data_IF_013598318529
#
_entry.id   IF_013598318529
#
_cell.length_a   1.000
_cell.length_b   1.000
_cell.length_c   1.000
_cell.angle_alpha   90.00
_cell.angle_beta   90.00
_cell.angle_gamma   90.00
#
_symmetry.space_group_name_H-M   'P 1'
#
loop_
_entity.id
_entity.type
_entity.pdbx_description
1 polymer ?
#
# COMPACT_ATOMS: atom_id res chain seq x y z
N UNK A 1 -0.43 26.44 -1.55
CA UNK A 1 -0.42 24.94 -1.63
C UNK A 1 -1.32 24.42 -1.20
N UNK A 2 -2.40 23.71 -1.92
CA UNK A 2 -3.23 23.30 -1.48
C UNK A 2 -3.14 22.17 -0.53
N UNK A 3 -3.49 21.12 0.65
CA UNK A 3 -3.51 20.50 1.56
C UNK A 3 -2.41 18.97 0.89
N UNK A 4 -1.77 18.07 1.94
CA UNK A 4 -1.47 16.87 1.57
C UNK A 4 -2.56 15.85 1.62
N UNK A 5 -3.81 16.43 0.30
CA UNK A 5 -4.80 15.52 0.66
C UNK A 5 -5.86 15.60 2.02
N UNK A 6 -5.82 16.20 2.85
CA UNK A 6 -6.24 16.48 4.10
C UNK A 6 -7.69 16.94 3.98
N UNK A 7 -8.15 17.40 2.97
CA UNK A 7 -9.14 18.33 2.79
C UNK A 7 -10.60 17.25 2.52
N UNK A 8 -11.68 17.73 3.16
CA UNK A 8 -12.60 17.55 3.04
C UNK A 8 -13.74 17.23 1.81
N UNK A 9 -13.12 18.06 0.41
CA UNK A 9 -13.42 18.22 -0.60
C UNK A 9 -13.12 16.43 -0.95
N UNK A 10 -14.14 15.90 -1.78
CA UNK A 10 -14.57 14.54 -2.09
C UNK A 10 -13.73 13.51 -1.10
N UNK A 11 -13.62 13.78 -0.24
CA UNK A 11 -13.46 12.32 1.27
C UNK A 11 -14.33 11.23 1.33
N UNK A 12 -15.20 11.96 0.72
CA UNK A 12 -16.44 10.57 0.90
C UNK A 12 -16.42 10.20 -0.43
N UNK A 13 -15.98 10.47 -1.37
CA UNK A 13 -16.04 9.66 -2.73
C UNK A 13 -14.47 8.97 -2.80
N UNK A 14 -13.84 9.43 -1.78
CA UNK A 14 -12.44 8.74 -1.80
C UNK A 14 -12.75 7.29 -1.00
N UNK A 15 -12.87 7.60 0.05
CA UNK A 15 -13.62 6.63 0.93
C UNK A 15 -14.50 5.61 0.45
N UNK A 16 -15.58 5.90 -0.29
CA UNK A 16 -16.48 4.96 -1.23
C UNK A 16 -15.35 4.10 -2.27
N UNK A 17 -14.76 5.35 -2.76
CA UNK A 17 -13.74 3.92 -4.37
C UNK A 17 -13.03 3.12 -3.22
N UNK A 18 -12.22 3.94 -2.70
CA UNK A 18 -11.32 2.71 -1.72
C UNK A 18 -11.61 1.82 -1.12
N UNK A 19 -12.96 1.85 -0.86
CA UNK A 19 -13.51 0.73 0.04
C UNK A 19 -13.72 -0.39 -0.76
N UNK A 20 -14.45 0.10 -2.16
CA UNK A 20 -15.37 -0.89 -2.57
C UNK A 20 -13.71 -1.76 -3.53
N UNK A 21 -12.63 -1.27 -3.60
CA UNK A 21 -11.49 -1.42 -4.54
C UNK A 21 -10.92 -2.68 -3.53
N UNK A 22 -11.20 -2.25 -2.23
CA UNK A 22 -10.59 -2.77 -1.04
C UNK A 22 -11.12 -4.53 -0.59
N UNK A 23 -12.35 -4.39 -1.17
CA UNK A 23 -13.31 -5.38 -1.10
C UNK A 23 -12.52 -6.23 -1.60
N UNK A 24 -12.45 -5.77 -3.13
CA UNK A 24 -12.13 -6.64 -3.90
C UNK A 24 -10.56 -7.47 -3.84
N UNK A 25 -9.59 -7.00 -2.71
CA UNK A 25 -8.22 -6.73 -2.21
C UNK A 25 -8.59 -8.06 -1.16
N UNK A 26 -9.57 -7.71 -0.11
CA UNK A 26 -9.92 -8.71 0.94
C UNK A 26 -10.53 -10.39 0.51
N UNK A 27 -10.97 -9.82 -0.87
CA UNK A 27 -11.69 -11.01 -0.93
C UNK A 27 -10.82 -11.94 -1.47
N UNK A 28 -9.36 -11.74 -2.49
CA UNK A 28 -8.58 -12.51 -2.96
C UNK A 28 -7.77 -12.95 -1.80
N UNK A 29 -7.67 -12.63 -0.57
CA UNK A 29 -7.07 -13.38 0.22
C UNK A 29 -8.17 -14.26 1.21
N UNK A 30 -9.28 -13.54 1.32
CA UNK A 30 -10.30 -14.24 2.21
C UNK A 30 -10.55 -15.21 1.11
N UNK A 31 -11.16 -15.91 0.04
CA UNK A 31 -11.65 -16.80 -0.58
C UNK A 31 -11.07 -17.86 -0.49
N UNK A 32 -8.81 -17.86 -1.06
CA UNK A 32 -8.75 -19.13 -0.86
C UNK A 32 -8.82 -19.62 0.62
N UNK A 33 -7.97 -18.66 1.52
CA UNK A 33 -7.94 -19.18 2.85
C UNK A 33 -9.20 -20.04 3.37
N UNK A 34 -10.78 -19.26 3.24
CA UNK A 34 -11.57 -20.53 3.43
C UNK A 34 -11.99 -21.89 2.55
N UNK A 35 -11.54 -21.72 1.46
CA UNK A 35 -11.60 -23.11 0.96
C UNK A 35 -10.47 -24.06 1.43
N UNK A 36 -9.47 -23.31 1.60
CA UNK A 36 -8.42 -24.36 2.27
C UNK A 36 -8.65 -24.42 3.95
N UNK A 37 -9.60 -24.45 4.19
CA UNK A 37 -10.07 -24.71 5.44
C UNK A 37 -9.64 -23.82 6.79
N UNK A 38 -8.77 -22.80 6.60
CA UNK A 38 -7.90 -21.90 7.43
C UNK A 38 -8.50 -21.68 8.66
N UNK A 39 -8.44 -21.89 9.73
CA UNK A 39 -8.75 -20.98 11.07
C UNK A 39 -8.31 -19.51 11.24
N UNK A 40 -9.41 -18.44 11.49
CA UNK A 40 -9.38 -17.56 11.68
C UNK A 40 -8.86 -16.85 12.63
N UNK A 41 -7.98 -15.49 12.32
CA UNK A 41 -7.30 -14.97 13.59
C UNK A 41 -8.77 -14.64 14.82
N UNK A 42 -7.91 -14.26 16.13
CA UNK A 42 -8.63 -13.57 17.15
C UNK A 42 -8.90 -12.60 16.43
N UNK A 43 -10.43 -12.22 17.28
CA UNK A 43 -10.93 -10.45 16.83
C UNK A 43 -9.87 -9.33 17.42
N UNK A 44 -9.54 -9.87 18.42
CA UNK A 44 -8.86 -8.62 19.16
C UNK A 44 -7.05 -8.38 18.53
N UNK A 45 -6.51 -9.67 17.88
CA UNK A 45 -5.21 -9.37 16.98
C UNK A 45 -6.21 -9.09 15.72
N UNK A 46 -7.07 -9.18 14.70
CA UNK A 46 -7.45 -8.60 13.76
C UNK A 46 -7.40 -7.10 13.97
N UNK A 47 -8.02 -6.57 15.06
CA UNK A 47 -8.17 -5.32 15.39
C UNK A 47 -7.43 -5.07 15.45
N UNK A 48 -5.93 -5.29 16.55
CA UNK A 48 -4.89 -4.44 16.64
C UNK A 48 -4.26 -4.36 15.55
N UNK A 49 -4.08 -5.82 14.26
CA UNK A 49 -3.19 -5.33 13.25
C UNK A 49 -3.65 -4.53 12.42
N UNK A 50 -5.27 -4.06 12.07
CA UNK A 50 -5.65 -3.66 11.44
C UNK A 50 -5.26 -1.94 11.51
N UNK A 51 -5.51 -1.68 13.19
CA UNK A 51 -4.63 -0.58 13.35
C UNK A 51 -3.02 -0.26 13.01
N UNK A 52 -2.46 -1.63 13.25
CA UNK A 52 -0.81 -0.80 12.89
C UNK A 52 -0.88 -0.90 11.61
N UNK A 53 -1.46 -1.75 10.98
CA UNK A 53 -0.93 -1.19 9.55
C UNK A 53 -1.95 0.19 8.74
N UNK A 54 -3.18 0.48 9.21
CA UNK A 54 -3.56 1.62 9.46
C UNK A 54 -2.99 2.68 9.35
N UNK A 55 -2.44 2.69 10.58
CA UNK A 55 -1.79 4.13 11.31
C UNK A 55 -0.12 3.90 11.02
N UNK A 56 0.22 3.09 11.18
CA UNK A 56 1.90 3.09 10.98
C UNK A 56 2.37 2.53 10.11
N UNK A 57 2.24 2.03 9.28
CA UNK A 57 2.28 1.52 7.94
C UNK A 57 1.72 2.57 6.58
N UNK A 58 0.43 2.27 6.19
CA UNK A 58 -0.47 3.16 5.38
C UNK A 58 -0.50 4.09 4.74
N UNK A 59 -0.60 4.75 6.48
CA UNK A 59 -0.71 6.58 6.30
C UNK A 59 0.78 7.35 6.30
N UNK A 60 1.45 6.11 7.57
CA UNK A 60 2.89 6.97 7.17
C UNK A 60 3.29 6.90 5.94
N UNK A 61 3.62 5.72 5.01
CA UNK A 61 4.03 5.75 3.78
C UNK A 61 3.31 6.36 2.61
N UNK A 62 2.00 6.52 2.99
CA UNK A 62 1.38 7.41 1.63
C UNK A 62 1.66 8.61 1.92
N UNK A 63 2.06 9.37 3.46
CA UNK A 63 2.16 10.84 3.72
C UNK A 63 3.86 11.11 3.04
N UNK A 64 4.12 10.16 2.99
CA UNK A 64 5.84 10.14 2.92
C UNK A 64 6.10 10.13 1.48
N UNK A 65 5.11 9.41 0.74
CA UNK A 65 5.04 8.94 -0.80
C UNK A 65 4.23 10.52 -1.24
N UNK A 66 3.60 10.36 -1.09
CA UNK A 66 2.38 11.43 -1.79
C UNK A 66 2.36 13.02 -1.32
N UNK A 67 2.60 13.41 0.07
CA UNK A 67 2.83 14.39 0.92
C UNK A 67 4.26 14.89 0.56
N UNK A 68 5.08 14.43 0.30
CA UNK A 68 6.71 14.75 0.19
C UNK A 68 7.37 13.93 -1.03
N UNK A 69 7.78 13.13 -0.83
CA UNK A 69 8.92 12.27 -2.13
C UNK A 69 7.99 12.96 -3.94
N UNK A 70 6.75 12.49 -4.15
CA UNK A 70 6.54 12.50 -5.18
C UNK A 70 6.03 13.63 -5.42
N UNK A 71 5.75 14.56 -4.78
CA UNK A 71 5.46 16.19 -5.31
C UNK A 71 7.10 17.10 -5.21
N UNK A 72 8.10 16.31 -5.01
CA UNK A 72 9.17 17.43 -5.08
C UNK A 72 9.73 16.27 -6.61
N UNK A 73 9.31 15.15 -6.90
CA UNK A 73 10.03 14.45 -8.45
C UNK A 73 8.78 15.14 -9.23
N UNK A 74 7.87 15.66 -8.95
CA UNK A 74 6.86 16.24 -10.23
C UNK A 74 7.78 17.53 -10.19
N UNK A 75 7.98 18.05 -9.07
CA UNK A 75 8.99 19.97 -9.53
C UNK A 75 9.91 19.70 -10.30
N UNK A 76 10.91 17.88 -10.32
CA UNK A 76 12.63 17.81 -10.94
C UNK A 76 12.00 17.67 -12.14
N UNK A 77 11.02 16.57 -12.54
CA UNK A 77 10.43 15.62 -13.55
C UNK A 77 9.39 16.28 -14.16
N UNK A 78 9.69 16.71 -15.58
CA UNK A 78 8.36 17.70 -16.27
C UNK A 78 7.47 16.31 -16.66
N UNK A 79 7.64 15.36 -16.96
CA UNK A 79 6.79 14.15 -17.77
C UNK A 79 6.28 12.80 -16.53
N UNK A 80 5.07 13.63 -16.23
CA UNK A 80 4.76 12.84 -14.99
C UNK A 80 4.72 11.22 -15.13
N UNK A 81 4.12 10.97 -16.22
CA UNK A 81 4.78 9.29 -16.09
C UNK A 81 6.00 8.95 -15.97
N UNK A 82 7.10 9.52 -15.97
CA UNK A 82 8.43 8.86 -15.71
C UNK A 82 8.59 9.47 -14.10
N UNK A 83 8.07 10.13 -13.64
CA UNK A 83 7.85 10.75 -12.31
C UNK A 83 7.63 9.63 -11.21
N UNK A 84 6.04 9.14 -11.95
CA UNK A 84 5.16 7.88 -11.39
C UNK A 84 6.37 6.85 -11.69
N UNK A 85 6.65 6.40 -12.60
CA UNK A 85 7.68 5.17 -12.96
C UNK A 85 9.26 5.42 -11.56
N UNK A 86 9.57 6.47 -11.59
CA UNK A 86 10.92 6.19 -10.80
C UNK A 86 10.25 6.27 -9.10
N UNK A 87 8.81 7.37 -8.85
CA UNK A 87 9.22 7.07 -7.45
C UNK A 87 8.21 5.56 -7.06
N UNK A 88 7.67 4.76 -8.26
CA UNK A 88 7.16 3.52 -8.01
C UNK A 88 8.59 2.59 -7.48
N UNK A 89 9.50 3.06 -8.35
CA UNK A 89 11.08 1.96 -8.55
C UNK A 89 11.78 1.99 -6.96
N UNK A 90 11.50 3.67 -6.14
CA UNK A 90 11.86 4.74 -5.02
C UNK A 90 11.10 3.63 -4.21
N UNK A 91 9.57 3.22 -3.99
CA UNK A 91 9.01 2.56 -3.01
C UNK A 91 9.33 0.98 -2.86
N UNK A 92 9.14 0.40 -4.10
CA UNK A 92 10.03 -0.75 -4.39
C UNK A 92 11.17 -1.32 -3.76
N UNK A 93 12.10 -0.35 -4.03
CA UNK A 93 13.28 -0.36 -3.54
C UNK A 93 13.49 -0.28 -1.82
N UNK A 94 12.70 0.92 -1.02
CA UNK A 94 12.89 1.21 0.26
C UNK A 94 12.11 -0.17 1.08
N UNK A 95 11.65 -1.29 0.46
CA UNK A 95 11.03 -2.64 0.92
C UNK A 95 12.43 -3.61 0.84
N UNK A 96 12.91 -3.67 0.64
CA UNK A 96 14.27 -4.57 0.09
C UNK A 96 15.05 -4.13 1.57
N UNK A 97 15.69 -3.19 1.39
CA UNK A 97 16.27 -3.60 3.03
C UNK A 97 16.05 -4.57 4.43
N UNK A 98 14.81 -3.82 4.74
CA UNK A 98 14.15 -4.51 5.98
C UNK A 98 13.95 -5.69 6.05
N UNK A 99 12.80 -5.95 4.89
CA UNK A 99 12.62 -7.54 4.42
C UNK A 99 13.66 -8.56 4.10
N UNK A 100 14.70 -7.91 3.59
CA UNK A 100 16.12 -8.79 3.23
C UNK A 100 16.70 -8.68 5.17
N UNK A 101 16.65 -8.04 6.39
CA UNK A 101 16.83 -8.40 7.09
C UNK A 101 16.37 -9.55 7.92
N UNK A 102 14.28 -9.38 7.76
CA UNK A 102 13.55 -9.98 8.22
C UNK A 102 13.53 -11.44 8.00
N UNK A 103 14.10 -11.40 6.46
CA UNK A 103 14.11 -12.96 6.15
C UNK A 103 15.72 -13.59 6.35
N UNK A 104 16.48 -12.96 6.34
CA UNK A 104 17.80 -13.54 6.82
C UNK A 104 18.49 -14.16 5.25
N UNK A 105 18.26 -13.00 4.29
CA UNK A 105 18.69 -13.39 3.20
C UNK A 105 20.00 -12.17 2.94
N UNK A 106 20.74 -12.64 1.87
CA UNK A 106 21.45 -11.74 0.76
C UNK A 106 21.20 -10.78 -0.02
N UNK A 107 21.26 -9.58 -0.79
CA UNK A 107 20.79 -9.41 -1.81
C UNK A 107 20.13 -9.76 -2.69
N UNK A 108 21.27 -10.81 -3.74
CA UNK A 108 20.86 -11.75 -4.91
C UNK A 108 19.67 -12.53 -4.59
N UNK A 109 19.82 -13.26 -3.35
CA UNK A 109 18.91 -14.28 -3.03
C UNK A 109 17.52 -13.64 -2.86
N UNK A 110 17.70 -12.62 -2.16
CA UNK A 110 16.22 -12.13 -1.94
C UNK A 110 15.77 -11.71 -2.53
N UNK A 111 16.12 -10.99 -4.14
CA UNK A 111 15.82 -10.40 -4.71
C UNK A 111 15.44 -11.33 -6.14
N UNK A 112 15.83 -12.78 -6.36
CA UNK A 112 15.53 -13.54 -6.58
C UNK A 112 14.38 -14.45 -6.57
N UNK A 113 13.89 -14.77 -4.93
CA UNK A 113 12.88 -15.22 -4.28
C UNK A 113 11.83 -14.52 -4.23
N UNK A 114 11.82 -12.97 -4.22
CA UNK A 114 10.57 -12.11 -3.93
C UNK A 114 10.52 -11.05 -5.02
N UNK A 115 11.20 -11.81 -6.72
CA UNK A 115 11.09 -10.99 -7.83
C UNK A 115 9.85 -10.62 -8.35
N UNK A 116 9.26 -11.26 -7.88
CA UNK A 116 7.58 -11.14 -8.40
C UNK A 116 6.61 -10.30 -7.37
N UNK A 117 7.01 -10.60 -6.04
CA UNK A 117 6.17 -9.33 -4.68
C UNK A 117 7.12 -8.14 -5.43
N UNK A 118 8.19 -8.13 -5.76
CA UNK A 118 8.67 -6.81 -5.85
C UNK A 118 7.98 -6.09 -7.17
N UNK A 119 7.76 -7.11 -8.14
CA UNK A 119 6.94 -6.14 -9.40
C UNK A 119 5.52 -6.11 -8.75
N UNK A 120 5.11 -6.28 -8.26
CA UNK A 120 3.74 -6.42 -7.26
C UNK A 120 3.93 -4.73 -6.01
N UNK A 121 4.85 -5.04 -5.65
CA UNK A 121 5.10 -3.51 -4.92
C UNK A 121 4.99 -2.08 -5.72
N UNK A 122 6.06 -2.44 -7.02
CA UNK A 122 6.19 -1.53 -7.78
C UNK A 122 4.54 -1.17 -8.52
N UNK A 123 4.07 -2.41 -8.84
CA UNK A 123 2.59 -1.83 -9.17
C UNK A 123 1.75 -1.10 -8.47
N UNK A 124 2.31 -1.42 -7.17
CA UNK A 124 0.69 -1.03 -5.91
C UNK A 124 1.25 0.10 -5.92
N UNK A 125 2.81 1.04 -6.04
CA UNK A 125 2.67 2.45 -6.04
C UNK A 125 1.75 3.34 -6.89
N UNK A 126 1.83 2.42 -8.15
CA UNK A 126 1.14 2.95 -9.09
C UNK A 126 -0.26 3.26 -8.76
N UNK A 127 -1.06 2.51 -8.32
CA UNK A 127 -2.41 2.56 -8.00
C UNK A 127 -3.00 3.51 -7.33
N UNK A 128 -1.81 3.24 -5.97
CA UNK A 128 -1.94 4.12 -4.89
C UNK A 128 -1.98 5.74 -5.01
N UNK A 129 -0.70 5.97 -6.50
CA UNK A 129 -0.40 7.39 -7.17
C UNK A 129 -1.98 8.00 -8.02
N UNK A 130 -3.10 6.52 -8.28
CA UNK A 130 -3.99 6.81 -9.15
C UNK A 130 -5.27 7.01 -8.34
N UNK A 131 -5.17 6.58 -6.96
CA UNK A 131 -6.01 6.58 -5.81
C UNK A 131 -6.16 8.27 -5.39
N UNK A 132 -4.47 8.59 -5.06
CA UNK A 132 -4.40 9.87 -4.55
C UNK A 132 -4.72 10.93 -5.87
N UNK A 133 -4.05 10.73 -7.32
CA UNK A 133 -4.36 11.71 -7.85
C UNK A 133 -6.56 12.02 -8.25
N UNK A 134 -6.97 10.96 -8.53
CA UNK A 134 -8.48 10.88 -8.54
C UNK A 134 -9.07 12.08 -7.80
N UNK A 135 -8.43 12.10 -6.72
CA UNK A 135 -9.83 12.99 -5.80
C UNK A 135 -8.53 13.77 -5.36
N UNK A 136 -7.49 14.18 -5.29
CA UNK A 136 -6.53 14.64 -4.67
C UNK A 136 -6.88 14.61 -2.66
N UNK A 137 -6.51 13.10 -2.29
CA UNK A 137 -6.75 12.93 -1.20
C UNK A 137 -5.91 11.67 -0.85
N UNK A 138 -5.37 11.84 0.34
CA UNK A 138 -4.45 10.60 0.88
C UNK A 138 -5.49 9.71 1.66
N UNK A 139 -6.57 9.91 1.92
CA UNK A 139 -7.44 8.73 2.25
C UNK A 139 -7.44 8.02 1.94
N UNK A 140 -8.13 7.85 0.14
CA UNK A 140 -8.19 6.47 -1.05
C UNK A 140 -7.04 6.05 -0.62
N UNK A 141 -5.85 5.88 -1.10
CA UNK A 141 -4.70 5.12 -1.16
C UNK A 141 -4.56 4.87 -0.03
N UNK A 142 -4.45 5.80 1.75
CA UNK A 142 -4.29 4.86 2.79
C UNK A 142 -5.43 3.73 3.43
N UNK A 143 -6.46 4.08 3.21
CA UNK A 143 -7.70 3.04 3.14
C UNK A 143 -7.53 1.74 2.56
N UNK A 144 -7.10 2.00 1.32
CA UNK A 144 -6.44 0.51 0.17
C UNK A 144 -5.56 -0.04 0.47
N UNK A 145 -4.53 0.41 0.55
CA UNK A 145 -3.03 0.30 0.98
C UNK A 145 -3.52 -0.72 2.80
N UNK A 146 -4.13 0.01 3.99
CA UNK A 146 -4.40 -0.82 4.99
C UNK A 146 -4.98 -2.05 5.08
N UNK A 147 -5.51 -2.50 3.92
CA UNK A 147 -6.82 -3.24 3.74
C UNK A 147 -6.17 -4.26 2.97
N UNK A 148 -5.42 -3.65 2.31
CA UNK A 148 -4.37 -5.17 1.19
C UNK A 148 -3.29 -5.75 2.09
N UNK A 149 -2.91 -4.73 3.17
CA UNK A 149 -1.63 -5.67 3.96
C UNK A 149 -2.45 -6.14 5.20
N UNK A 150 -3.58 -5.28 5.84
CA UNK A 150 -3.84 -6.52 6.97
C UNK A 150 -4.82 -7.59 6.47
N UNK A 151 -5.65 -7.70 5.10
CA UNK A 151 -6.10 -8.79 4.31
C UNK A 151 -5.00 -10.30 4.39
N UNK A 152 -3.70 -9.75 4.58
CA UNK A 152 -2.61 -10.83 4.01
C UNK A 152 -2.98 -12.27 5.92
N UNK A 153 -3.00 -11.32 6.87
CA UNK A 153 -3.06 -11.47 7.76
C UNK A 153 -4.46 -12.23 8.53
N UNK A 154 -5.29 -12.37 7.68
CA UNK A 154 -6.88 -12.96 8.77
C UNK A 154 -7.03 -14.56 8.42
N UNK A 155 -5.86 -15.35 8.53
CA UNK A 155 -5.61 -16.28 9.01
C UNK A 155 -4.45 -16.43 9.60
N UNK A 156 -4.59 -17.86 10.86
CA UNK A 156 -3.59 -18.14 11.27
C UNK A 156 -2.27 -19.19 10.66
N UNK A 157 -1.42 -18.57 10.99
CA UNK A 157 -0.36 -18.86 10.07
C UNK A 157 0.27 -20.08 10.09
#
# INVERSE_FOLDING_TARGET
MESIGFGKRNLIKSIILSTILSTIIVLINLIPGLMSGRQFQSLSRLGSQFLYYFVIIALVEEIVFRGFIQTRIYGMIKKPVVAILLTSFMFMSMHIPFQMGAAHMDFFTYISNNFVTLIFTFGWHIIFNYLYAKYNSIAAPTIFHAFMDWSNYLFIR
#
